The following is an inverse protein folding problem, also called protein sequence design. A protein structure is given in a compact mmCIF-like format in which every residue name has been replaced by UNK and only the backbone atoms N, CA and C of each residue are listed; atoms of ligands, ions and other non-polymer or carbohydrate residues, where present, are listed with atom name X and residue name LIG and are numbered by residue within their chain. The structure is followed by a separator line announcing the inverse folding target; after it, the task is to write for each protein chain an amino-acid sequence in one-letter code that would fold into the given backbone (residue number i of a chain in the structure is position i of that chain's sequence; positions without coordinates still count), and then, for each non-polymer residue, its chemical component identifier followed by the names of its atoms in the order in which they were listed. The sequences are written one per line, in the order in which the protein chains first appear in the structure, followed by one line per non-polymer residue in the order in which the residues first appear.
data_IF_270201419713
#
_entry.id   IF_270201419713
#
_cell.length_a   1.000
_cell.length_b   1.000
_cell.length_c   1.000
_cell.angle_alpha   90.00
_cell.angle_beta   90.00
_cell.angle_gamma   90.00
#
_symmetry.space_group_name_H-M   'P 1'
#
loop_
_entity.id
_entity.type
_entity.pdbx_description
1 polymer ?
#
# COMPACT_ATOMS: atom_id res chain seq x y z
N UNK A 1 26.95 15.42 -18.60
CA UNK A 1 25.96 14.37 -18.49
C UNK A 1 24.77 14.51 -18.49
N UNK A 2 23.86 15.22 -18.24
CA UNK A 2 22.13 15.47 -17.90
C UNK A 2 21.71 15.01 -19.69
N UNK A 3 21.86 16.20 -20.45
CA UNK A 3 21.25 16.30 -21.61
C UNK A 3 21.47 14.41 -22.39
N UNK A 4 22.54 13.85 -22.07
CA UNK A 4 22.62 12.25 -23.07
C UNK A 4 21.35 11.72 -22.02
N UNK A 5 21.51 11.68 -20.20
CA UNK A 5 20.31 10.70 -19.83
C UNK A 5 18.78 10.83 -20.42
N UNK A 6 18.62 12.22 -20.39
CA UNK A 6 17.10 12.80 -20.63
C UNK A 6 17.05 12.18 -22.38
N UNK A 7 18.25 12.56 -22.90
CA UNK A 7 17.63 11.82 -24.61
C UNK A 7 17.35 10.36 -24.83
N UNK A 8 18.22 9.55 -24.12
CA UNK A 8 17.95 8.24 -23.78
C UNK A 8 16.92 7.59 -22.98
N UNK A 9 15.84 8.40 -22.44
CA UNK A 9 14.95 8.20 -21.60
C UNK A 9 15.42 7.73 -20.03
N UNK A 10 16.47 7.90 -19.73
CA UNK A 10 17.06 7.05 -18.65
C UNK A 10 16.36 8.23 -17.34
N UNK A 11 16.11 9.51 -17.77
CA UNK A 11 16.01 10.29 -16.39
C UNK A 11 14.64 10.60 -16.22
N UNK A 12 14.41 10.73 -14.82
CA UNK A 12 12.78 11.50 -14.59
C UNK A 12 12.21 12.05 -15.44
N UNK A 13 10.93 11.93 -15.35
CA UNK A 13 10.50 12.98 -16.62
C UNK A 13 9.64 13.92 -15.68
N UNK A 14 9.74 14.91 -15.99
CA UNK A 14 9.44 16.75 -15.59
C UNK A 14 8.32 16.86 -15.70
N UNK A 15 6.98 17.12 -14.61
CA UNK A 15 5.68 16.85 -14.61
C UNK A 15 5.63 18.05 -14.42
N UNK A 16 6.36 18.94 -13.67
CA UNK A 16 5.36 20.72 -13.00
C UNK A 16 7.19 20.97 -12.44
N UNK A 17 6.64 22.01 -12.02
CA UNK A 17 8.02 22.92 -11.26
C UNK A 17 8.36 21.97 -10.38
N UNK A 18 9.68 21.61 -10.23
CA UNK A 18 10.24 19.92 -9.55
C UNK A 18 9.63 18.96 -9.44
N UNK A 19 8.79 19.22 -9.90
CA UNK A 19 7.89 17.36 -9.75
C UNK A 19 8.01 16.78 -10.99
N UNK A 20 8.32 15.41 -10.64
CA UNK A 20 9.03 14.36 -11.74
C UNK A 20 8.25 12.80 -11.02
N UNK A 21 7.70 12.32 -12.02
CA UNK A 21 7.66 10.98 -12.36
C UNK A 21 8.93 10.03 -13.05
N UNK A 22 8.52 8.68 -12.76
CA UNK A 22 9.84 7.84 -13.30
C UNK A 22 10.14 8.39 -14.67
N UNK A 23 11.03 7.69 -15.19
CA UNK A 23 11.72 7.98 -16.49
C UNK A 23 10.55 6.90 -17.44
N UNK A 24 11.12 6.85 -19.07
CA UNK A 24 10.27 5.79 -19.77
C UNK A 24 11.20 4.10 -19.48
N UNK A 25 12.58 4.57 -19.04
CA UNK A 25 13.03 3.48 -19.36
C UNK A 25 12.82 2.56 -17.94
N UNK A 26 12.36 3.45 -16.80
CA UNK A 26 12.06 2.47 -16.05
C UNK A 26 11.10 2.19 -15.46
N UNK A 27 9.87 3.16 -16.62
CA UNK A 27 8.18 2.64 -16.79
C UNK A 27 8.49 1.43 -17.10
N UNK A 28 9.21 1.05 -18.05
CA UNK A 28 9.35 -0.15 -19.51
C UNK A 28 10.04 -1.36 -18.47
N UNK A 29 10.85 -0.94 -17.55
CA UNK A 29 11.57 -1.70 -16.34
C UNK A 29 10.41 -2.45 -14.97
N UNK A 30 9.86 -1.67 -14.64
CA UNK A 30 8.87 -2.12 -13.41
C UNK A 30 7.33 -1.96 -13.45
N UNK A 31 6.71 -1.77 -14.99
CA UNK A 31 5.53 -1.23 -15.18
C UNK A 31 5.21 -2.32 -16.43
N UNK A 32 3.81 -3.16 -15.93
CA UNK A 32 3.45 -4.17 -17.19
C UNK A 32 2.05 -3.84 -17.60
N UNK A 33 1.79 -3.88 -18.81
CA UNK A 33 0.04 -3.93 -19.02
C UNK A 33 -1.18 -4.42 -18.65
N UNK A 34 0.01 -5.92 -18.03
CA UNK A 34 -0.83 -6.74 -17.30
C UNK A 34 -0.57 -7.83 -16.33
N UNK A 35 -1.56 -8.06 -15.43
CA UNK A 35 -0.97 -8.14 -13.92
C UNK A 35 -0.88 -10.13 -13.96
N UNK A 36 -0.52 -10.67 -13.03
CA UNK A 36 0.10 -12.03 -12.79
C UNK A 36 -1.60 -12.45 -12.01
N UNK A 37 -2.33 -11.63 -12.12
CA UNK A 37 -3.72 -12.12 -11.41
C UNK A 37 -4.25 -13.04 -12.21
N UNK A 38 -4.08 -14.60 -11.14
CA UNK A 38 -4.05 -15.79 -11.75
C UNK A 38 -5.99 -16.27 -12.06
N UNK A 39 -6.49 -15.39 -11.72
CA UNK A 39 -8.35 -15.56 -11.81
C UNK A 39 -8.70 -16.64 -10.61
N UNK A 40 -7.84 -17.03 -9.57
CA UNK A 40 -8.43 -17.77 -8.42
C UNK A 40 -9.52 -17.85 -8.17
N UNK A 41 -10.09 -18.84 -8.22
CA UNK A 41 -11.96 -19.35 -7.40
C UNK A 41 -11.69 -19.61 -5.97
N UNK A 42 -12.89 -19.27 -5.08
CA UNK A 42 -13.03 -19.56 -4.16
C UNK A 42 -14.54 -20.66 -3.70
N UNK A 43 -14.00 -21.30 -3.73
CA UNK A 43 -15.63 -22.47 -3.84
C UNK A 43 -16.86 -21.93 -2.46
N UNK A 44 -15.64 -21.90 -1.31
CA UNK A 44 -16.16 -21.68 -0.50
C UNK A 44 -16.48 -20.34 0.18
N UNK A 45 -16.49 -18.89 -1.10
CA UNK A 45 -16.87 -17.33 -0.75
C UNK A 45 -17.69 -17.48 -0.13
N UNK A 46 -17.79 -16.43 0.55
CA UNK A 46 -18.58 -16.15 1.88
C UNK A 46 -20.24 -15.57 1.33
N UNK A 47 -21.32 -16.08 2.02
CA UNK A 47 -22.53 -16.16 1.69
C UNK A 47 -23.26 -15.37 3.07
N UNK A 48 -24.02 -14.54 2.84
CA UNK A 48 -24.67 -14.32 3.68
C UNK A 48 -24.50 -13.07 4.14
N UNK A 49 -24.27 -12.43 5.22
CA UNK A 49 -24.25 -10.60 6.01
C UNK A 49 -22.86 -10.52 5.37
N UNK A 50 -22.65 -8.87 5.01
CA UNK A 50 -21.82 -8.25 4.35
C UNK A 50 -20.81 -7.82 5.12
N UNK A 51 -19.77 -8.37 4.53
CA UNK A 51 -18.30 -8.04 5.36
C UNK A 51 -17.13 -7.44 4.53
N UNK A 52 -16.72 -6.36 5.40
CA UNK A 52 -16.39 -5.16 4.66
C UNK A 52 -14.76 -5.30 4.70
N UNK A 53 -13.64 -5.04 4.18
CA UNK A 53 -12.68 -4.76 4.20
C UNK A 53 -11.90 -3.47 4.12
N UNK A 54 -11.93 -2.51 5.30
CA UNK A 54 -11.60 -1.15 5.06
C UNK A 54 -10.05 -0.52 4.56
N UNK A 55 -10.30 0.21 3.42
CA UNK A 55 -8.86 -0.21 2.97
C UNK A 55 -8.56 1.93 2.95
N UNK A 56 -7.17 1.86 3.45
CA UNK A 56 -6.84 3.02 3.81
C UNK A 56 -5.57 3.10 3.11
N UNK A 57 -5.71 4.32 2.26
CA UNK A 57 -4.61 5.17 0.94
C UNK A 57 -4.36 6.41 1.37
N UNK A 58 -2.86 6.70 0.79
CA UNK A 58 -2.74 7.94 0.89
C UNK A 58 -3.34 9.30 0.15
N UNK A 59 -3.74 10.17 0.94
CA UNK A 59 -4.58 11.20 -0.24
C UNK A 59 -3.07 12.16 -0.33
N UNK A 60 -2.41 11.95 -0.69
CA UNK A 60 -1.14 12.79 -1.16
C UNK A 60 0.30 12.22 -2.29
N UNK A 61 0.46 13.15 -3.50
CA UNK A 61 0.84 12.29 -3.90
C UNK A 61 2.12 12.91 -4.72
N UNK A 62 2.79 14.20 -3.78
CA UNK A 62 3.99 14.73 -4.05
C UNK A 62 4.98 14.30 -2.67
N UNK A 63 6.03 12.94 -2.60
CA UNK A 63 6.92 13.00 -2.17
C UNK A 63 8.42 13.60 -2.14
N UNK A 64 8.58 14.64 -1.50
CA UNK A 64 9.42 15.45 -1.25
C UNK A 64 11.13 14.89 -1.32
N UNK A 65 11.98 14.81 -1.66
CA UNK A 65 13.65 14.26 -1.97
C UNK A 65 14.15 14.91 -1.51
N UNK A 66 15.51 14.50 -0.57
CA UNK A 66 16.73 15.63 -0.42
C UNK A 66 17.17 16.44 -1.21
N UNK A 67 17.02 16.25 -2.43
CA UNK A 67 17.73 17.60 -3.32
C UNK A 67 16.20 18.51 -3.55
N UNK A 68 15.20 18.53 -2.82
CA UNK A 68 14.42 19.09 -3.32
C UNK A 68 13.09 19.47 -4.39
N UNK A 69 13.52 18.37 -5.22
CA UNK A 69 12.52 17.74 -5.95
C UNK A 69 11.22 16.95 -5.58
N UNK A 70 10.53 16.77 -6.04
CA UNK A 70 9.56 15.95 -5.60
C UNK A 70 9.02 14.99 -6.34
N UNK A 71 8.66 13.57 -6.08
CA UNK A 71 8.51 12.50 -6.53
C UNK A 71 6.82 12.63 -6.73
N UNK A 72 6.24 12.59 -8.08
CA UNK A 72 4.66 12.11 -8.14
C UNK A 72 4.23 10.84 -7.99
N UNK A 73 3.30 10.35 -7.27
CA UNK A 73 3.26 9.32 -6.72
C UNK A 73 2.09 9.15 -5.90
N UNK A 74 1.70 8.24 -5.13
CA UNK A 74 0.53 7.80 -4.74
C UNK A 74 0.19 6.23 -3.88
N UNK A 75 -0.35 5.96 -4.26
CA UNK A 75 -0.94 4.10 -4.34
C UNK A 75 -0.65 3.27 -5.50
N UNK A 76 0.16 2.59 -5.36
CA UNK A 76 0.28 1.75 -6.19
C UNK A 76 -0.87 0.93 -6.80
N UNK A 77 -0.79 1.13 -8.39
CA UNK A 77 -2.26 0.56 -8.32
C UNK A 77 -2.84 -0.61 -8.41
N UNK A 78 -1.43 -1.90 -9.07
CA UNK A 78 -1.51 -3.07 -8.91
C UNK A 78 -1.61 -3.89 -7.49
N UNK A 79 -0.69 -3.12 -6.62
CA UNK A 79 -0.99 -3.31 -5.32
C UNK A 79 -1.84 -3.15 -4.57
N UNK A 80 -2.67 -1.99 -5.20
CA UNK A 80 -4.33 -2.23 -4.37
C UNK A 80 -5.47 -2.67 -4.98
N UNK A 81 -5.51 -3.04 -6.53
CA UNK A 81 -6.60 -3.61 -7.06
C UNK A 81 -5.95 -5.01 -6.99
N UNK A 82 -5.17 -5.89 -7.51
CA UNK A 82 -5.02 -7.10 -7.98
C UNK A 82 -5.31 -7.72 -5.91
N UNK A 83 -4.91 -7.45 -5.02
CA UNK A 83 -5.42 -8.33 -3.29
C UNK A 83 -7.00 -8.05 -3.69
N UNK A 84 -7.58 -6.98 -4.09
CA UNK A 84 -9.09 -6.73 -4.14
C UNK A 84 -9.92 -7.39 -4.74
N UNK A 85 -9.02 -8.06 -6.40
CA UNK A 85 -9.56 -8.78 -7.15
C UNK A 85 -10.11 -10.44 -6.12
N UNK A 86 -8.72 -10.62 -5.36
CA UNK A 86 -9.29 -12.02 -4.34
C UNK A 86 -10.45 -12.05 -3.61
N UNK A 87 -10.16 -10.73 -2.80
CA UNK A 87 -11.17 -10.86 -2.04
C UNK A 87 -12.46 -10.51 -2.56
N UNK A 88 -13.10 -9.78 -3.37
CA UNK A 88 -14.09 -9.44 -4.23
C UNK A 88 -14.80 -10.59 -4.62
N UNK A 89 -13.84 -11.62 -5.23
CA UNK A 89 -14.70 -13.23 -5.65
C UNK A 89 -14.77 -13.95 -4.65
N UNK A 90 -14.45 -14.08 -2.98
CA UNK A 90 -14.42 -14.32 -1.97
C UNK A 90 -15.88 -13.43 -1.18
N UNK A 91 -16.41 -12.87 -1.91
CA UNK A 91 -17.97 -11.95 -1.43
C UNK A 91 -17.39 -11.09 -0.33
N UNK A 92 -16.10 -10.47 -0.47
CA UNK A 92 -15.69 -9.46 1.03
C UNK A 92 -16.05 -8.15 -0.28
N UNK A 93 -16.85 -7.11 0.45
CA UNK A 93 -17.03 -6.02 0.13
C UNK A 93 -15.64 -4.82 1.06
N UNK A 94 -15.77 -3.00 0.12
CA UNK A 94 -14.64 -2.33 0.15
C UNK A 94 -15.46 -1.40 1.31
N UNK A 95 -14.88 -0.77 1.71
CA UNK A 95 -15.16 1.07 2.26
C UNK A 95 -13.73 1.48 1.71
N UNK A 96 -13.33 2.52 0.95
CA UNK A 96 -12.09 3.41 0.72
C UNK A 96 -12.26 4.13 2.28
N UNK A 97 -11.04 4.69 2.80
CA UNK A 97 -10.65 5.65 3.38
C UNK A 97 -9.64 6.18 3.28
N UNK A 98 -9.43 8.11 3.21
CA UNK A 98 -8.16 8.46 3.67
C UNK A 98 -8.05 9.14 4.91
N UNK A 99 -7.00 9.60 5.55
CA UNK A 99 -6.92 10.32 7.11
C UNK A 99 -7.52 11.57 6.44
N UNK A 100 -7.81 12.39 6.15
CA UNK A 100 -9.55 13.45 6.28
C UNK A 100 -9.95 13.47 5.14
N UNK A 101 -10.16 12.23 4.25
CA UNK A 101 -11.58 12.00 3.27
C UNK A 101 -11.29 13.04 2.04
N UNK A 102 -10.24 13.52 2.07
CA UNK A 102 -10.01 14.16 0.24
C UNK A 102 -9.47 12.79 -0.80
N UNK A 103 -9.64 12.84 -1.90
CA UNK A 103 -9.71 11.79 -2.89
C UNK A 103 -7.87 10.89 -2.69
N UNK A 104 -8.11 9.59 -2.97
CA UNK A 104 -7.06 8.84 -2.92
C UNK A 104 -6.66 8.91 -4.53
N UNK A 105 -5.00 9.11 -3.55
CA UNK A 105 -4.01 9.24 -5.33
C UNK A 105 -3.20 8.07 -5.28
N UNK A 106 -3.48 7.96 -6.94
CA UNK A 106 -2.97 6.69 -7.14
C UNK A 106 -1.69 7.04 -8.53
N UNK A 107 -0.51 6.06 -8.54
CA UNK A 107 0.53 6.22 -9.31
C UNK A 107 -0.15 5.77 -10.44
N UNK A 108 -0.92 6.78 -11.58
CA UNK A 108 -1.59 6.02 -12.75
C UNK A 108 -0.42 5.65 -13.70
N UNK A 109 0.26 6.41 -13.82
CA UNK A 109 1.68 5.95 -14.41
C UNK A 109 2.33 4.25 -14.33
N UNK A 110 1.61 3.69 -13.11
CA UNK A 110 1.89 2.43 -12.95
C UNK A 110 0.27 1.54 -13.25
N UNK A 111 -1.04 1.82 -13.76
CA UNK A 111 -2.10 1.49 -14.06
C UNK A 111 -1.85 0.30 -15.60
N UNK A 112 -2.17 -1.01 -14.88
CA UNK A 112 -1.75 -2.03 -16.03
C UNK A 112 -3.12 -1.79 -16.49
N UNK A 113 -3.35 -0.72 -17.77
CA UNK A 113 -4.31 -0.53 -18.60
C UNK A 113 -4.69 -1.59 -19.97
N UNK A 114 -4.11 -2.57 -20.22
CA UNK A 114 -4.74 -3.80 -20.55
C UNK A 114 -5.08 -4.91 -19.93
N UNK A 115 -4.97 -5.08 -18.00
CA UNK A 115 -5.63 -5.99 -17.87
C UNK A 115 -7.50 -6.00 -17.26
N UNK A 116 -8.22 -6.68 -18.31
CA UNK A 116 -9.22 -6.17 -17.65
C UNK A 116 -9.88 -6.43 -16.13
N UNK A 117 -9.84 -6.75 -15.63
CA UNK A 117 -9.85 -7.29 -13.92
C UNK A 117 -9.51 -6.15 -13.43
N UNK A 118 -8.52 -5.63 -13.80
CA UNK A 118 -8.00 -4.72 -12.74
C UNK A 118 -8.93 -3.24 -13.01
N UNK A 119 -9.35 -3.01 -14.61
CA UNK A 119 -9.52 -1.80 -14.94
C UNK A 119 -11.43 -1.93 -14.70
N UNK A 120 -12.05 -3.54 -14.47
CA UNK A 120 -13.07 -3.59 -14.22
C UNK A 120 -13.95 -2.93 -12.62
N UNK A 121 -12.59 -3.53 -11.34
CA UNK A 121 -12.96 -3.12 -10.25
C UNK A 121 -12.11 -1.38 -9.68
N UNK A 122 -11.63 -1.49 -10.67
CA UNK A 122 -11.13 0.58 -11.01
C UNK A 122 -12.20 1.26 -11.30
N UNK A 123 -12.83 0.98 -12.27
CA UNK A 123 -14.17 1.55 -12.49
C UNK A 123 -15.41 0.95 -11.51
N UNK A 124 -15.18 0.23 -11.17
CA UNK A 124 -16.43 0.27 -9.82
C UNK A 124 -16.18 0.66 -8.65
N UNK A 125 -14.53 1.08 -8.06
CA UNK A 125 -14.28 1.76 -7.06
C UNK A 125 -14.27 3.20 -7.37
N UNK A 126 -13.74 3.28 -8.62
CA UNK A 126 -13.15 4.78 -8.85
C UNK A 126 -14.22 6.15 -8.05
N UNK A 127 -15.66 5.86 -7.73
CA UNK A 127 -16.77 7.21 -6.85
C UNK A 127 -15.76 7.32 -5.49
N UNK A 128 -15.52 5.69 -4.61
CA UNK A 128 -14.95 5.86 -3.44
C UNK A 128 -13.58 6.80 -3.78
N UNK A 129 -12.83 6.60 -4.53
CA UNK A 129 -11.60 6.70 -4.74
C UNK A 129 -11.42 7.82 -5.12
N UNK A 130 -12.37 8.93 -5.14
CA UNK A 130 -12.76 10.04 -5.50
C UNK A 130 -13.35 10.60 -4.37
N UNK A 131 -14.22 10.10 -3.68
CA UNK A 131 -14.80 10.88 -2.34
C UNK A 131 -14.77 9.58 -1.06
N UNK A 132 -13.51 9.33 -0.80
CA UNK A 132 -13.34 7.88 0.39
C UNK A 132 -13.90 9.01 1.79
N UNK A 133 -14.16 7.79 2.41
CA UNK A 133 -14.61 8.10 3.82
C UNK A 133 -13.30 8.86 4.71
N UNK A 134 -13.99 9.63 5.21
CA UNK A 134 -12.68 10.61 6.36
C UNK A 134 -11.76 9.41 7.64
N UNK A 135 -11.21 8.89 8.02
CA UNK A 135 -10.65 8.58 9.20
C UNK A 135 -11.21 9.14 10.64
N UNK A 136 -10.78 10.27 9.92
CA UNK A 136 -11.07 11.25 11.20
C UNK A 136 -12.75 11.21 11.79
N UNK A 137 -13.56 10.94 11.11
CA UNK A 137 -14.87 10.81 11.42
C UNK A 137 -15.37 9.55 11.97
N UNK A 138 -14.58 8.41 10.77
CA UNK A 138 -15.00 7.02 10.93
C UNK A 138 -14.44 6.13 12.19
N UNK A 139 -13.25 6.96 12.82
CA UNK A 139 -12.75 6.03 14.22
C UNK A 139 -13.79 6.22 15.52
N UNK A 140 -14.38 7.32 15.53
CA UNK A 140 -15.51 7.38 16.53
C UNK A 140 -16.83 6.62 16.20
N UNK A 141 -17.00 5.80 15.25
CA UNK A 141 -17.90 4.74 14.63
C UNK A 141 -17.68 3.21 14.55
N UNK A 142 -15.81 3.16 14.92
CA UNK A 142 -15.58 2.16 15.01
C UNK A 142 -15.91 1.25 16.42
N UNK A 143 -17.28 0.22 15.98
CA UNK A 143 -17.84 -0.61 17.35
C UNK A 143 -17.91 -1.55 16.95
N UNK A 144 -18.08 -2.72 17.94
CA UNK A 144 -18.42 -4.02 17.33
C UNK A 144 -19.57 -4.64 16.47
N UNK A 145 -20.30 -3.78 15.96
CA UNK A 145 -21.60 -3.32 15.05
C UNK A 145 -20.57 -3.20 13.67
N UNK A 146 -19.95 -2.67 13.43
CA UNK A 146 -19.08 -2.74 11.97
C UNK A 146 -18.39 -3.87 11.64
N UNK A 147 -18.68 -5.08 10.71
CA UNK A 147 -18.71 -6.09 9.86
C UNK A 147 -17.19 -6.07 9.12
N UNK A 148 -16.23 -5.13 9.80
CA UNK A 148 -14.72 -5.23 9.03
C UNK A 148 -13.95 -6.64 9.54
N UNK A 149 -13.91 -7.29 8.46
CA UNK A 149 -12.99 -8.60 8.97
C UNK A 149 -11.48 -7.85 8.87
N UNK A 150 -11.14 -6.86 7.87
CA UNK A 150 -9.54 -6.68 8.43
C UNK A 150 -9.82 -4.93 8.18
N UNK A 151 -8.44 -4.24 7.57
CA UNK A 151 -7.94 -3.29 7.28
C UNK A 151 -6.79 -3.90 6.20
N UNK A 152 -6.44 -3.23 5.46
CA UNK A 152 -5.73 -3.09 4.54
C UNK A 152 -5.01 -1.72 3.94
N UNK A 153 -3.69 -1.24 3.71
CA UNK A 153 -3.16 -0.22 3.60
C UNK A 153 -2.28 -0.72 2.78
N UNK A 154 -2.47 -0.66 0.89
CA UNK A 154 -1.58 -0.50 -0.29
C UNK A 154 0.01 0.32 -0.21
N UNK A 155 0.93 -0.05 -0.74
CA UNK A 155 1.94 0.85 -1.11
C UNK A 155 2.02 1.62 -2.07
N UNK A 156 3.06 1.78 -2.81
CA UNK A 156 3.53 2.95 -3.70
C UNK A 156 3.84 3.82 -2.36
N UNK A 157 4.95 4.87 -2.76
CA UNK A 157 6.13 5.51 -1.92
C UNK A 157 4.42 6.93 -1.38
N UNK A 158 3.50 6.59 -2.32
CA UNK A 158 2.60 7.54 -1.67
C UNK A 158 2.41 7.18 0.11
N UNK A 159 2.64 6.05 0.00
CA UNK A 159 1.88 5.71 1.79
C UNK A 159 3.26 6.49 2.83
N UNK A 160 4.18 6.72 2.19
CA UNK A 160 5.44 7.17 3.10
C UNK A 160 4.59 9.10 3.53
N UNK A 161 4.20 9.58 3.30
CA UNK A 161 3.93 10.71 2.96
C UNK A 161 3.20 11.62 4.35
N UNK A 162 2.00 11.03 4.64
CA UNK A 162 0.74 11.48 5.45
C UNK A 162 0.53 10.10 6.23
N UNK A 163 0.06 9.12 5.86
CA UNK A 163 -0.44 7.82 6.84
C UNK A 163 0.74 7.81 8.11
N UNK A 164 1.86 7.78 7.83
CA UNK A 164 3.35 7.39 9.08
C UNK A 164 2.82 8.39 10.21
N UNK A 165 2.29 9.26 9.68
CA UNK A 165 1.94 10.77 10.99
C UNK A 165 0.69 10.96 11.08
N UNK A 166 -0.26 9.78 10.44
CA UNK A 166 -1.45 10.47 11.19
C UNK A 166 -2.66 9.46 12.54
N UNK A 167 -2.65 10.57 13.14
CA UNK A 167 -3.40 9.96 14.78
C UNK A 167 -4.34 9.08 14.51
N UNK A 168 -5.35 9.11 13.29
CA UNK A 168 -6.29 8.38 12.46
C UNK A 168 -6.28 7.39 11.99
N UNK A 169 -5.25 6.84 11.52
CA UNK A 169 -4.44 5.85 11.22
C UNK A 169 -3.80 5.01 12.49
N UNK A 170 -3.15 5.74 13.46
CA UNK A 170 -3.10 5.16 14.93
C UNK A 170 -4.56 4.77 15.55
N UNK A 171 -5.39 5.22 15.99
CA UNK A 171 -6.64 4.11 16.31
C UNK A 171 -7.11 3.43 15.17
N UNK A 172 -6.77 3.38 13.86
CA UNK A 172 -7.71 2.18 13.33
C UNK A 172 -6.61 1.14 13.56
N UNK A 173 -5.10 1.32 13.74
CA UNK A 173 -4.76 0.19 13.98
C UNK A 173 -4.54 -0.45 15.44
N UNK A 174 -4.77 0.30 16.52
CA UNK A 174 -5.41 -0.06 17.80
C UNK A 174 -6.45 -0.88 18.06
N UNK A 175 -7.79 0.14 17.25
CA UNK A 175 -8.76 -0.92 17.31
C UNK A 175 -8.52 -1.97 16.36
N UNK A 176 -8.62 -2.30 15.20
CA UNK A 176 -7.77 -3.68 14.67
C UNK A 176 -6.75 -4.66 15.40
N UNK A 177 -6.14 -4.14 16.02
CA UNK A 177 -5.49 -5.03 17.48
C UNK A 177 -6.47 -5.18 18.49
N UNK A 178 -7.23 -5.01 18.81
CA UNK A 178 -7.94 -4.65 20.05
C UNK A 178 -9.41 -5.52 19.57
N UNK A 179 -9.78 -5.73 18.52
CA UNK A 179 -10.98 -6.32 18.20
C UNK A 179 -10.39 -7.85 17.12
N UNK A 180 -9.33 -7.94 17.43
CA UNK A 180 -8.52 -9.31 16.92
C UNK A 180 -8.58 -9.45 14.72
N UNK A 181 -8.60 -8.49 14.63
CA UNK A 181 -9.06 -7.79 13.17
C UNK A 181 -7.67 -8.49 12.21
N UNK A 182 -7.54 -8.65 10.96
CA UNK A 182 -6.85 -8.72 10.25
C UNK A 182 -5.84 -7.35 9.53
N UNK A 183 -4.50 -7.15 9.72
CA UNK A 183 -4.25 -6.15 9.57
C UNK A 183 -3.00 -6.71 8.04
N UNK A 184 -3.67 -6.35 6.99
CA UNK A 184 -2.67 -5.96 5.40
C UNK A 184 -2.24 -5.36 4.99
N UNK A 185 -0.96 -5.44 4.33
CA UNK A 185 -0.17 -4.58 3.83
C UNK A 185 1.05 -4.74 2.83
N UNK A 186 1.52 -3.88 2.08
CA UNK A 186 2.58 -4.35 1.13
C UNK A 186 3.43 -3.21 0.42
N UNK A 187 4.31 -3.64 0.13
CA UNK A 187 5.46 -2.97 -0.22
C UNK A 187 5.80 -1.43 0.48
N UNK A 188 5.77 -0.35 0.79
CA UNK A 188 5.70 0.77 1.39
C UNK A 188 4.62 1.13 2.10
N UNK A 189 3.52 -0.05 2.17
CA UNK A 189 2.23 0.52 2.59
C UNK A 189 2.69 0.33 4.49
N UNK A 190 3.08 -0.82 4.87
CA UNK A 190 3.87 -0.91 6.22
C UNK A 190 4.48 0.19 7.00
N UNK A 191 4.97 1.33 6.47
CA UNK A 191 5.14 2.54 6.50
C UNK A 191 3.94 3.12 7.80
N UNK A 192 2.75 2.86 7.21
CA UNK A 192 1.08 3.47 8.49
C UNK A 192 2.00 2.70 9.78
N UNK A 193 2.47 1.68 9.82
CA UNK A 193 2.65 1.33 11.13
C UNK A 193 3.37 2.09 11.65
N UNK A 194 4.07 3.29 11.67
CA UNK A 194 4.97 3.93 12.20
C UNK A 194 3.44 4.93 13.34
N UNK A 195 2.35 4.83 12.67
CA UNK A 195 1.76 6.08 13.22
C UNK A 195 1.10 4.98 14.41
N UNK A 196 1.45 3.48 14.81
CA UNK A 196 1.24 3.50 15.91
C UNK A 196 2.13 3.60 16.98
N UNK A 197 3.19 4.33 16.20
CA UNK A 197 4.51 4.69 17.91
C UNK A 197 3.54 6.21 17.87
N UNK A 198 3.06 7.10 17.59
CA UNK A 198 2.61 8.45 17.90
C UNK A 198 2.22 8.68 19.34
N UNK A 199 3.59 9.72 19.93
CA UNK A 199 3.17 9.79 21.19
C UNK A 199 2.98 8.44 22.69
N UNK A 200 3.60 7.16 21.69
CA UNK A 200 3.68 5.86 22.99
C UNK A 200 5.51 5.74 22.88
N UNK A 201 5.41 5.01 24.35
CA UNK A 201 6.81 4.35 24.22
C UNK A 201 6.96 3.49 23.48
N UNK A 202 8.29 2.95 23.01
CA UNK A 202 8.81 1.80 22.32
C UNK A 202 8.80 0.62 22.96
N UNK A 203 8.17 0.27 23.89
CA UNK A 203 8.18 -0.63 24.43
C UNK A 203 6.18 -1.01 24.85
N UNK A 204 5.49 0.18 24.25
CA UNK A 204 4.58 -0.05 24.05
C UNK A 204 4.05 -0.25 22.77
N UNK A 205 4.96 -0.23 21.88
CA UNK A 205 4.44 -0.57 20.13
C UNK A 205 4.00 -1.49 19.96
N UNK A 206 2.39 -1.71 19.24
CA UNK A 206 1.60 -2.69 19.21
C UNK A 206 2.24 -3.72 18.13
N UNK A 207 3.46 -3.07 17.29
CA UNK A 207 3.97 -4.61 16.68
C UNK A 207 5.38 -4.67 16.90
N UNK A 208 5.19 -4.32 17.82
CA UNK A 208 7.03 -4.57 18.71
C UNK A 208 6.72 -6.17 18.91
N UNK A 209 8.05 -6.76 18.03
CA UNK A 209 8.10 -8.40 17.94
C UNK A 209 7.13 -8.91 16.95
N UNK A 210 7.37 -7.74 15.75
CA UNK A 210 6.38 -8.65 14.74
C UNK A 210 7.51 -8.85 13.77
N UNK A 211 6.98 -9.80 13.12
CA UNK A 211 7.50 -10.18 11.40
C UNK A 211 6.66 -9.44 9.83
N UNK A 212 7.64 -8.78 9.46
CA UNK A 212 6.88 -8.46 7.68
C UNK A 212 7.79 -8.46 6.60
N UNK A 213 6.99 -9.02 5.42
CA UNK A 213 7.60 -8.77 4.04
C UNK A 213 7.38 -7.12 3.73
N UNK A 214 8.19 -6.25 3.39
CA UNK A 214 8.26 -4.97 3.13
C UNK A 214 9.36 -5.09 1.64
N UNK A 215 9.07 -3.76 1.48
CA UNK A 215 9.94 -3.16 0.34
C UNK A 215 11.61 -2.83 0.93
N UNK A 216 12.43 -3.09 0.49
CA UNK A 216 14.00 -3.26 1.08
C UNK A 216 14.22 -1.85 0.70
N UNK A 217 14.71 -1.14 1.80
CA UNK A 217 15.62 0.33 1.88
C UNK A 217 16.72 0.27 1.06
N UNK A 218 17.58 -0.57 1.05
CA UNK A 218 18.72 -1.08 0.30
C UNK A 218 18.16 -0.68 -1.69
N UNK A 219 17.29 -1.20 -1.81
CA UNK A 219 16.60 -0.94 -2.96
C UNK A 219 16.26 0.08 -3.83
N UNK A 220 15.29 1.47 -2.30
CA UNK A 220 14.77 2.50 -2.50
C UNK A 220 16.43 3.47 -2.83
N UNK A 221 17.61 3.12 -2.02
CA UNK A 221 18.79 3.89 -2.44
C UNK A 221 19.42 3.73 -4.21
N UNK A 222 18.96 2.92 -4.52
CA UNK A 222 19.35 2.04 -6.19
C UNK A 222 18.56 2.97 -6.91
N UNK A 223 17.15 3.50 -6.64
CA UNK A 223 16.17 4.03 -7.55
C UNK A 223 15.86 5.04 -7.98
N UNK A 224 17.14 6.18 -7.49
CA UNK A 224 17.59 7.45 -8.61
C UNK A 224 18.47 7.07 -9.36
N UNK A 225 19.31 5.97 -8.87
CA UNK A 225 20.18 5.65 -10.00
C UNK A 225 19.49 4.84 -11.47
N UNK A 226 18.87 4.40 -11.61
CA UNK A 226 17.57 3.82 -12.17
C UNK A 226 16.85 5.05 -12.98
N UNK A 227 16.95 5.90 -12.31
CA UNK A 227 15.82 7.03 -13.27
C UNK A 227 14.39 6.73 -12.85
N UNK A 228 13.64 5.81 -11.89
CA UNK A 228 12.78 5.96 -11.07
C UNK A 228 12.56 7.08 -9.96
N UNK A 229 13.11 7.22 -9.87
CA UNK A 229 13.03 8.45 -8.04
C UNK A 229 14.14 9.47 -9.35
N UNK A 230 13.09 11.01 -8.78
CA UNK A 230 14.10 12.10 -8.85
C UNK A 230 15.15 12.86 -7.61
N UNK A 231 15.44 11.68 -6.98
CA UNK A 231 16.26 11.83 -5.96
C UNK A 231 16.29 10.99 -4.84
N UNK A 232 17.02 10.71 -3.86
CA UNK A 232 17.19 10.10 -2.50
C UNK A 232 16.20 10.61 -1.90
N UNK A 233 15.33 9.40 -1.02
CA UNK A 233 14.11 9.42 -0.16
C UNK A 233 14.46 10.08 1.28
N UNK A 234 13.76 10.53 1.29
CA UNK A 234 14.02 11.92 2.53
C UNK A 234 14.52 11.08 3.94
N UNK A 235 14.08 9.84 3.95
CA UNK A 235 13.70 8.99 5.19
C UNK A 235 13.54 7.36 4.31
N UNK A 236 13.67 6.28 5.41
CA UNK A 236 13.48 5.01 4.94
C UNK A 236 12.78 4.59 5.97
N UNK A 237 11.47 3.88 5.88
CA UNK A 237 10.93 3.36 6.64
C UNK A 237 11.09 2.09 7.05
N UNK A 238 11.82 0.81 6.16
CA UNK A 238 12.28 -0.09 6.83
C UNK A 238 13.14 -0.03 8.36
N UNK A 239 14.13 0.75 8.33
CA UNK A 239 15.32 1.62 9.28
C UNK A 239 14.19 1.47 10.68
N UNK A 240 13.12 2.77 10.80
CA UNK A 240 12.36 3.46 11.46
C UNK A 240 11.55 2.02 12.38
N UNK A 241 10.69 1.58 11.46
CA UNK A 241 10.31 0.45 12.16
C UNK A 241 11.16 -0.90 12.81
N UNK A 242 12.05 -1.16 12.29
CA UNK A 242 13.06 -1.76 13.17
C UNK A 242 13.84 -1.26 14.17
N UNK A 243 13.84 0.04 14.36
CA UNK A 243 14.24 0.29 15.22
C UNK A 243 12.95 0.60 16.65
N UNK A 244 11.53 0.45 16.29
CA UNK A 244 10.78 -0.24 16.97
C UNK A 244 10.40 -1.76 17.21
N UNK A 245 11.24 -2.16 17.41
CA UNK A 245 10.94 -3.77 17.26
C UNK A 245 10.84 -4.57 15.95
N UNK A 246 10.23 -4.10 15.03
CA UNK A 246 9.97 -5.23 13.79
C UNK A 246 10.90 -5.68 13.25
N UNK A 247 10.69 -6.74 12.54
CA UNK A 247 11.78 -7.88 11.58
C UNK A 247 11.38 -7.42 10.14
N UNK A 248 12.19 -6.97 9.29
CA UNK A 248 11.93 -7.58 7.74
C UNK A 248 12.00 -8.85 7.26
N UNK A 249 11.11 -9.70 6.60
CA UNK A 249 12.10 -10.76 6.48
C UNK A 249 12.73 -11.33 5.27
N UNK A 250 12.83 -10.02 4.06
CA UNK A 250 12.71 -10.43 2.64
C UNK A 250 14.17 -9.18 2.92
N UNK A 251 15.55 -9.52 2.11
CA UNK A 251 16.45 -8.53 1.50
C UNK A 251 16.32 -7.82 0.25
N UNK A 252 15.25 -8.72 -0.40
CA UNK A 252 15.32 -8.41 -1.96
C UNK A 252 13.76 -8.53 -2.09
N UNK A 253 13.34 -7.49 -2.93
CA UNK A 253 11.99 -7.66 -3.36
C UNK A 253 11.51 -8.72 -4.40
N UNK A 254 11.20 -9.46 -4.15
CA UNK A 254 10.94 -10.68 -5.29
C UNK A 254 9.78 -11.30 -5.52
N UNK A 255 8.74 -10.81 -4.65
CA UNK A 255 7.16 -11.27 -4.86
C UNK A 255 7.08 -12.08 -3.51
N UNK A 256 7.76 -12.36 -2.75
CA UNK A 256 7.38 -12.84 -1.18
C UNK A 256 6.31 -12.14 -0.46
N UNK A 257 5.50 -12.91 0.26
CA UNK A 257 4.36 -12.33 1.19
C UNK A 257 4.89 -13.48 2.83
N UNK A 258 4.49 -12.74 3.74
CA UNK A 258 4.54 -13.12 4.85
C UNK A 258 3.27 -13.01 5.43
N UNK A 259 3.27 -14.43 6.75
CA UNK A 259 1.96 -14.10 7.31
C UNK A 259 3.01 -14.24 8.83
N UNK A 260 2.38 -13.58 9.84
CA UNK A 260 2.63 -13.41 11.36
C UNK A 260 1.53 -12.95 12.51
N UNK A 261 0.78 -13.88 12.42
CA UNK A 261 -0.33 -14.10 13.22
C UNK A 261 -1.43 -13.29 12.40
N UNK A 262 -2.14 -12.09 12.57
CA UNK A 262 -2.79 -11.88 11.49
C UNK A 262 -2.60 -10.29 10.91
N UNK A 263 -1.27 -10.21 10.82
CA UNK A 263 -0.67 -9.31 10.23
C UNK A 263 0.18 -9.84 8.85
N UNK A 264 -0.63 -9.81 7.57
CA UNK A 264 -0.22 -10.33 6.11
C UNK A 264 0.55 -8.73 5.32
N UNK A 265 1.66 -9.59 5.42
CA UNK A 265 2.39 -8.60 4.35
C UNK A 265 3.08 -9.22 3.33
N UNK A 266 3.51 -8.41 1.87
CA UNK A 266 3.86 -8.47 1.12
C UNK A 266 5.10 -7.47 0.62
N UNK A 267 6.22 -8.02 -0.18
CA UNK A 267 7.29 -6.90 -0.25
C UNK A 267 7.30 -6.40 -1.41
N UNK A 268 6.54 -6.02 -2.65
CA UNK A 268 6.73 -5.15 -3.46
C UNK A 268 5.58 -5.80 -4.58
N UNK A 269 5.46 -5.02 -5.86
CA UNK A 269 4.23 -5.29 -6.29
C UNK A 269 3.91 -6.48 -6.88
N UNK A 270 5.02 -7.56 -7.25
CA UNK A 270 5.27 -8.39 -7.46
C UNK A 270 4.81 -9.87 -6.48
N UNK A 271 4.44 -9.03 -5.03
CA UNK A 271 3.90 -9.70 -4.16
C UNK A 271 2.17 -10.02 -4.15
N UNK A 272 1.46 -8.94 -4.55
CA UNK A 272 0.23 -8.54 -4.90
C UNK A 272 -0.52 -9.82 -5.01
N UNK A 273 -0.52 -10.38 -5.97
CA UNK A 273 -1.66 -11.82 -6.45
C UNK A 273 -1.31 -12.84 -5.26
N UNK A 274 -0.46 -13.24 -4.60
CA UNK A 274 0.48 -13.72 -3.43
C UNK A 274 -0.37 -13.40 -2.27
N UNK A 275 -0.53 -12.31 -2.11
CA UNK A 275 -0.99 -11.54 -0.69
C UNK A 275 -2.73 -11.37 -1.04
N UNK A 276 -3.12 -11.38 -1.91
CA UNK A 276 -5.02 -11.36 -2.37
C UNK A 276 -4.67 -12.77 -1.90
N UNK A 277 -4.46 -14.00 -2.54
CA UNK A 277 -4.29 -15.24 -2.34
C UNK A 277 -4.64 -15.47 -1.06
N UNK A 278 -3.25 -15.26 -0.58
CA UNK A 278 -3.30 -15.92 1.22
C UNK A 278 -4.28 -15.52 2.15
N UNK A 279 -4.23 -14.07 2.07
CA UNK A 279 -5.10 -13.35 2.88
C UNK A 279 -6.40 -13.43 2.61
N UNK A 280 -6.90 -13.93 1.25
CA UNK A 280 -8.53 -14.42 0.93
C UNK A 280 -8.87 -15.69 2.31
N UNK A 281 -7.63 -16.83 1.91
CA UNK A 281 -7.71 -17.83 2.81
C UNK A 281 -7.86 -17.74 4.01
N UNK A 282 -7.21 -16.83 4.30
CA UNK A 282 -6.93 -16.39 5.97
C UNK A 282 -8.50 -15.91 6.26
N UNK A 283 -9.11 -15.52 5.50
CA UNK A 283 -9.94 -14.30 5.83
C UNK A 283 -11.17 -15.66 6.38
N UNK A 284 -11.48 -16.46 4.78
CA UNK A 284 -12.39 -17.22 4.84
C UNK A 284 -12.49 -18.40 6.15
N UNK A 285 -11.57 -18.79 6.68
CA UNK A 285 -11.31 -19.25 7.86
C UNK A 285 -11.88 -18.94 8.53
N UNK A 286 -12.12 -17.76 9.11
CA UNK A 286 -13.16 -17.22 10.14
C UNK A 286 -14.20 -16.48 10.01
N UNK A 287 -14.22 -16.14 8.28
CA UNK A 287 -15.62 -15.48 7.90
C UNK A 287 -16.70 -16.65 6.83
#
# INVERSE_FOLDING_TARGET
MGSIKQFMGMAPKKEGDKLYSPSNLALKMAVKDKTDYDHSVYENGRKGQEVKILIIGTEEDQLVMQNGSSFLTGNHPVELFVPMLHWKKAGFKFDFATPTGKEMKLEHWAMPNQDKAVMEIYEDCKDQIKNPLSLKNLVSQLTDTIDYAAVFIPGGHGAVIDLPKSKEVQEVLFWAKEKDKFIISICHGPAAFLAAGINEQKENFIFNGYYMAAFPDSMDKLLPKMGYLPGKMPWYFGKELQELGMSIVNKIANGQVYQDRKLITGDSPLAANKLGKLSTLRLLEEF
#
